data_IF_421433382263
#
_entry.id   IF_421433382263
#
_cell.length_a   1.000
_cell.length_b   1.000
_cell.length_c   1.000
_cell.angle_alpha   90.00
_cell.angle_beta   90.00
_cell.angle_gamma   90.00
#
_symmetry.space_group_name_H-M   'P 1'
#
loop_
_entity.id
_entity.type
_entity.pdbx_description
1 polymer ?
#
# COMPACT_ATOMS: atom_id res chain seq x y z
N UNK A 1 11.72 21.37 17.35
CA UNK A 1 10.61 22.26 17.96
C UNK A 1 9.42 21.00 17.62
N UNK A 2 8.48 20.75 18.74
CA UNK A 2 7.84 19.60 18.61
C UNK A 2 6.21 20.39 17.99
N UNK A 3 5.07 19.34 17.46
CA UNK A 3 4.57 18.53 18.14
C UNK A 3 3.82 18.07 16.70
N UNK A 4 3.38 16.81 16.75
CA UNK A 4 2.49 16.09 15.84
C UNK A 4 2.03 14.94 16.27
N UNK A 5 2.46 14.39 17.57
CA UNK A 5 2.10 13.11 18.22
C UNK A 5 0.69 12.57 18.61
N UNK A 6 0.09 13.72 18.69
CA UNK A 6 -1.27 13.62 19.55
C UNK A 6 -2.94 14.10 18.57
N UNK A 7 -2.89 12.97 18.00
CA UNK A 7 -4.31 12.85 17.04
C UNK A 7 -4.70 11.67 16.97
N UNK A 8 -4.52 10.43 17.22
CA UNK A 8 -5.33 9.24 18.02
C UNK A 8 -4.46 8.85 18.72
N UNK A 9 -5.54 7.56 19.83
CA UNK A 9 -5.09 7.08 21.03
C UNK A 9 -5.19 5.56 20.74
N UNK A 10 -3.44 5.59 20.30
CA UNK A 10 -3.59 4.65 19.64
C UNK A 10 -3.78 3.07 20.83
N UNK A 11 -5.25 2.19 20.50
CA UNK A 11 -4.91 1.03 21.14
C UNK A 11 -4.80 -0.18 20.56
N UNK A 12 -3.40 -0.69 21.24
CA UNK A 12 -3.56 -2.01 20.70
C UNK A 12 -4.53 -2.71 20.98
N UNK A 13 -5.26 -3.17 20.38
CA UNK A 13 -6.25 -4.40 20.64
C UNK A 13 -5.99 -5.66 19.74
N UNK A 14 -4.34 -5.99 19.60
CA UNK A 14 -3.67 -7.07 18.58
C UNK A 14 -3.22 -7.74 19.78
N UNK A 15 -3.40 -8.72 20.37
CA UNK A 15 -2.65 -9.72 21.08
C UNK A 15 -2.31 -10.93 20.24
N UNK A 16 -2.55 -11.10 19.18
CA UNK A 16 -1.73 -12.13 18.29
C UNK A 16 -0.24 -12.00 18.03
N UNK A 17 0.14 -13.29 18.84
CA UNK A 17 2.11 -13.30 18.92
C UNK A 17 2.48 -13.14 17.75
N UNK A 18 1.93 -13.37 16.43
CA UNK A 18 2.57 -13.43 14.76
C UNK A 18 2.49 -12.05 14.61
N UNK A 19 2.57 -11.23 15.16
CA UNK A 19 2.48 -9.43 14.95
C UNK A 19 3.11 -9.28 16.01
N UNK A 20 3.85 -9.41 16.73
CA UNK A 20 4.87 -8.67 17.72
C UNK A 20 6.13 -7.77 17.34
N UNK A 21 6.35 -8.23 15.78
CA UNK A 21 7.28 -7.61 15.38
C UNK A 21 6.55 -6.43 14.58
N UNK A 22 5.16 -6.40 14.57
CA UNK A 22 5.04 -4.90 13.97
C UNK A 22 5.24 -3.87 15.09
N UNK A 23 5.49 -2.61 14.81
CA UNK A 23 5.22 -1.40 15.44
C UNK A 23 3.74 -1.37 16.04
N UNK A 24 3.34 -0.55 17.05
CA UNK A 24 2.19 0.22 17.68
C UNK A 24 1.54 0.61 17.06
N UNK A 25 1.74 1.73 15.83
CA UNK A 25 1.60 1.97 15.08
C UNK A 25 0.50 1.84 14.10
N UNK A 26 1.03 0.69 13.23
CA UNK A 26 0.24 -0.30 12.40
C UNK A 26 -0.95 -0.91 13.55
N UNK A 27 -0.41 -1.54 14.35
CA UNK A 27 -2.11 -1.99 15.17
C UNK A 27 -2.69 -1.40 15.82
N UNK A 28 -2.38 0.02 16.00
CA UNK A 28 -3.27 0.71 16.27
C UNK A 28 -4.36 2.06 15.80
N UNK A 29 -4.28 1.66 14.29
CA UNK A 29 -4.86 2.68 13.23
C UNK A 29 -5.79 1.76 12.83
N UNK A 30 -6.94 1.90 13.04
CA UNK A 30 -8.26 1.62 12.28
C UNK A 30 -8.57 2.26 11.21
N UNK A 31 -8.98 1.73 10.48
CA UNK A 31 -9.78 2.29 9.17
C UNK A 31 -11.06 3.39 9.62
N UNK A 32 -11.30 4.19 8.99
CA UNK A 32 -12.07 5.67 9.19
C UNK A 32 -13.24 5.56 7.83
N UNK A 33 -13.03 4.65 6.85
CA UNK A 33 -13.70 4.23 6.01
C UNK A 33 -14.76 3.33 5.93
N UNK A 34 -16.16 3.47 6.33
CA UNK A 34 -17.64 2.71 6.39
C UNK A 34 -17.90 2.50 5.26
N UNK A 35 -18.75 1.09 5.16
CA UNK A 35 -19.48 1.25 4.36
C UNK A 35 -20.68 2.09 3.59
N UNK A 36 -21.16 2.87 4.52
CA UNK A 36 -22.28 4.00 4.93
C UNK A 36 -21.66 5.06 4.38
N UNK A 37 -20.51 5.15 4.35
CA UNK A 37 -19.87 6.90 3.40
C UNK A 37 -20.11 6.69 2.36
N UNK A 38 -20.84 7.67 2.19
CA UNK A 38 -20.87 8.44 0.27
C UNK A 38 -19.54 9.20 0.10
N UNK A 39 -18.91 9.24 -0.87
CA UNK A 39 -17.48 9.51 -0.53
C UNK A 39 -16.44 8.04 -0.39
N UNK A 40 -16.38 7.41 -0.80
CA UNK A 40 -15.38 6.07 -0.66
C UNK A 40 -15.20 6.23 -1.91
N UNK A 41 -13.44 6.05 -2.66
CA UNK A 41 -13.15 5.65 -3.83
C UNK A 41 -12.75 3.97 -3.90
N UNK A 42 -13.91 3.58 -4.46
CA UNK A 42 -13.93 1.74 -4.56
C UNK A 42 -13.40 1.50 -5.94
N UNK A 43 -13.66 2.48 -7.20
CA UNK A 43 -12.72 1.87 -8.26
C UNK A 43 -11.13 1.41 -8.46
N UNK A 44 -11.06 -0.09 -7.77
CA UNK A 44 -9.60 -0.75 -8.05
C UNK A 44 -9.05 -1.29 -9.19
N UNK A 45 -9.73 -1.68 -10.39
CA UNK A 45 -9.87 -2.60 -11.22
C UNK A 45 -10.82 -1.56 -12.89
N UNK A 46 -10.18 -1.91 -13.71
CA UNK A 46 -10.91 -1.22 -14.87
C UNK A 46 -11.41 -1.75 -15.66
N UNK A 47 -12.62 -1.38 -16.57
CA UNK A 47 -13.80 -1.70 -17.09
C UNK A 47 -14.83 -2.26 -16.28
N UNK A 48 -15.83 -3.01 -16.83
CA UNK A 48 -17.05 -3.42 -16.32
C UNK A 48 -17.25 -4.81 -15.44
N UNK A 49 -16.03 -5.59 -15.54
CA UNK A 49 -15.94 -6.43 -14.87
C UNK A 49 -15.74 -6.75 -13.31
N UNK A 50 -16.30 -7.69 -12.61
CA UNK A 50 -16.22 -7.57 -11.12
C UNK A 50 -15.01 -8.65 -10.57
N UNK A 51 -13.91 -9.03 -11.39
CA UNK A 51 -13.02 -9.30 -10.47
C UNK A 51 -12.79 -9.57 -9.23
N UNK A 52 -12.65 -8.25 -8.28
CA UNK A 52 -12.43 -7.84 -7.27
C UNK A 52 -13.54 -6.73 -6.77
N UNK A 53 -13.10 -7.47 -5.50
CA UNK A 53 -14.22 -6.92 -4.32
C UNK A 53 -13.63 -6.07 -3.36
N UNK A 54 -14.04 -4.99 -2.70
CA UNK A 54 -13.82 -3.58 -1.84
C UNK A 54 -15.13 -3.82 -0.60
N UNK A 55 -13.94 -3.96 0.19
CA UNK A 55 -14.92 -3.86 1.36
C UNK A 55 -14.35 -3.13 2.55
N UNK A 56 -15.35 -3.11 3.52
CA UNK A 56 -14.47 -2.09 4.74
C UNK A 56 -14.48 -3.00 5.92
N UNK A 57 -13.53 -3.15 6.84
CA UNK A 57 -13.12 -4.25 7.64
C UNK A 57 -14.44 -4.22 8.69
N UNK A 58 -14.38 -5.52 9.50
CA UNK A 58 -14.96 -6.19 10.66
C UNK A 58 -13.72 -5.49 11.81
N UNK A 59 -14.58 -4.93 12.67
CA UNK A 59 -14.45 -4.36 13.83
C UNK A 59 -13.14 -4.99 14.52
N UNK A 60 -12.38 -4.50 15.06
CA UNK A 60 -10.54 -5.15 15.80
C UNK A 60 -10.27 -5.85 14.76
N UNK A 61 -9.85 -5.73 13.26
CA UNK A 61 -8.76 -5.63 12.39
C UNK A 61 -8.21 -4.59 12.14
N UNK A 62 -7.34 -4.45 11.75
CA UNK A 62 -5.81 -3.17 11.43
C UNK A 62 -5.78 -4.11 10.15
N UNK A 63 -4.63 -2.69 9.31
CA UNK A 63 -4.36 -2.38 8.47
C UNK A 63 -2.89 -3.55 8.26
N UNK A 64 -2.09 -4.04 9.36
CA UNK A 64 -1.66 -5.07 9.29
C UNK A 64 -2.02 -6.67 9.64
N UNK A 65 -3.47 -6.68 9.85
CA UNK A 65 -4.02 -7.61 10.39
C UNK A 65 -3.84 -8.98 8.84
N UNK A 66 -3.78 -10.39 9.36
CA UNK A 66 -4.44 -11.11 8.15
C UNK A 66 -5.82 -10.86 7.52
N UNK A 67 -5.67 -11.52 6.56
CA UNK A 67 -6.79 -11.62 5.88
C UNK A 67 -7.36 -12.87 4.95
N UNK A 68 -8.57 -13.08 5.19
CA UNK A 68 -9.12 -14.67 4.49
C UNK A 68 -8.95 -13.97 3.12
N UNK A 69 -9.09 -15.21 1.69
CA UNK A 69 -9.67 -15.11 0.61
C UNK A 69 -8.50 -14.21 -0.11
N UNK A 70 -7.36 -14.60 -0.09
CA UNK A 70 -6.37 -13.88 -0.09
C UNK A 70 -6.12 -12.16 -0.47
N UNK A 71 -6.73 -11.58 0.96
CA UNK A 71 -7.74 -10.45 0.86
C UNK A 71 -5.84 -9.60 1.50
N UNK A 72 -6.06 -8.09 0.89
CA UNK A 72 -4.77 -7.44 1.30
C UNK A 72 -5.55 -6.01 1.64
N UNK A 73 -4.67 -5.07 2.61
CA UNK A 73 -5.15 -4.02 2.75
C UNK A 73 -4.50 -2.94 1.81
N UNK A 74 -5.10 -1.55 1.34
CA UNK A 74 -4.63 -1.34 0.15
C UNK A 74 -5.24 0.02 0.59
N UNK A 75 -4.70 1.52 0.45
CA UNK A 75 -4.74 2.92 0.52
C UNK A 75 -5.48 3.68 -0.28
N UNK A 76 -6.98 4.12 0.02
CA UNK A 76 -7.98 4.53 -0.94
C UNK A 76 -7.32 5.87 -2.02
N UNK A 77 -5.78 6.34 -1.34
CA UNK A 77 -5.13 7.19 -1.73
C UNK A 77 -4.51 6.36 -2.86
N UNK A 78 -4.50 5.20 -3.42
CA UNK A 78 -3.47 4.96 -4.34
C UNK A 78 -4.57 4.54 -5.29
N UNK A 79 -5.31 4.30 -5.35
CA UNK A 79 -6.16 4.20 -6.41
C UNK A 79 -6.67 5.61 -6.95
N UNK A 80 -7.11 6.56 -5.90
CA UNK A 80 -7.61 7.83 -6.34
C UNK A 80 -6.79 8.52 -6.82
N UNK A 81 -5.87 8.83 -6.44
CA UNK A 81 -5.01 9.80 -6.39
C UNK A 81 -3.25 8.97 -7.34
N UNK A 82 -3.28 7.70 -6.98
CA UNK A 82 -2.19 7.43 -7.73
C UNK A 82 -2.06 6.65 -9.45
N UNK A 83 -3.74 6.71 -9.43
CA UNK A 83 -3.90 5.44 -10.19
C UNK A 83 -3.44 4.14 -10.15
N UNK A 84 -3.34 3.74 -9.83
CA UNK A 84 -3.56 2.25 -9.21
C UNK A 84 -4.51 1.43 -9.77
N UNK A 85 -4.37 0.26 -10.63
CA UNK A 85 -5.64 -0.63 -10.55
C UNK A 85 -5.10 -1.74 -10.24
N UNK A 86 -6.42 -2.81 -10.60
CA UNK A 86 -5.87 -4.23 -10.35
C UNK A 86 -6.04 -5.26 -12.15
N UNK A 87 -5.97 -6.25 -12.25
CA UNK A 87 -4.19 -6.31 -11.73
C UNK A 87 -2.99 -5.63 -11.65
N UNK A 88 -2.78 -5.75 -10.92
CA UNK A 88 -1.50 -4.46 -10.51
C UNK A 88 -0.18 -5.30 -11.90
N UNK A 89 0.51 -3.98 -12.48
CA UNK A 89 1.24 -3.76 -13.36
C UNK A 89 2.20 -5.16 -12.91
N UNK A 90 2.77 -5.67 -13.74
CA UNK A 90 4.39 -6.35 -13.89
C UNK A 90 5.34 -5.51 -12.29
N UNK A 91 5.67 -4.55 -13.47
CA UNK A 91 6.81 -3.68 -12.43
C UNK A 91 5.74 -3.78 -10.75
N UNK A 92 4.76 -3.23 -10.54
CA UNK A 92 4.17 -2.83 -8.93
C UNK A 92 4.05 -4.50 -8.50
N UNK A 93 3.35 -5.23 -9.15
CA UNK A 93 3.52 -6.76 -8.45
C UNK A 93 4.79 -7.47 -8.04
N UNK A 94 5.97 -6.81 -8.88
CA UNK A 94 6.97 -7.30 -8.86
C UNK A 94 8.04 -6.70 -7.71
N UNK A 95 7.58 -5.61 -7.55
CA UNK A 95 8.22 -4.20 -6.49
C UNK A 95 8.24 -5.07 -4.94
N UNK A 96 6.62 -5.48 -4.82
CA UNK A 96 5.29 -5.90 -3.86
C UNK A 96 6.33 -7.57 -3.34
N UNK A 97 6.55 -7.91 -4.32
CA UNK A 97 6.78 -9.51 -4.44
C UNK A 97 8.67 -9.49 -4.15
N UNK A 98 9.26 -8.88 -4.56
CA UNK A 98 10.87 -8.85 -4.05
C UNK A 98 11.33 -7.93 -3.04
N UNK A 99 10.67 -7.37 -2.54
CA UNK A 99 10.45 -6.70 -0.69
C UNK A 99 10.13 -7.81 0.24
N UNK A 100 9.12 -8.44 -0.87
CA UNK A 100 8.34 -9.25 0.26
C UNK A 100 7.26 -8.72 1.29
N UNK A 101 6.70 -7.38 0.59
CA UNK A 101 6.06 -6.35 1.28
C UNK A 101 4.48 -6.53 0.42
N UNK A 102 3.16 -6.53 1.64
CA UNK A 102 2.03 -6.43 1.30
C UNK A 102 1.95 -4.56 0.91
N UNK A 103 1.06 -4.26 0.20
CA UNK A 103 0.68 -2.91 -0.64
C UNK A 103 0.82 -2.03 0.54
N UNK A 104 0.03 -2.33 1.76
CA UNK A 104 -0.06 -1.10 2.55
C UNK A 104 0.81 -0.94 3.17
N UNK A 105 1.91 -1.67 3.46
CA UNK A 105 2.99 -1.68 4.08
C UNK A 105 4.58 -0.32 3.65
N UNK A 106 4.01 0.02 2.57
CA UNK A 106 4.91 0.47 1.71
C UNK A 106 3.97 2.23 2.11
N UNK A 107 5.04 2.89 2.30
CA UNK A 107 4.30 4.39 2.64
C UNK A 107 3.81 4.96 1.03
N UNK A 108 2.98 5.89 0.83
CA UNK A 108 2.18 6.52 -0.21
C UNK A 108 3.23 7.09 -1.06
N UNK A 109 4.37 7.82 -0.45
CA UNK A 109 5.21 8.52 -1.08
C UNK A 109 5.88 7.36 -1.89
N UNK A 110 6.13 6.21 -1.22
CA UNK A 110 6.76 5.04 -2.18
C UNK A 110 6.21 4.13 -3.34
N UNK A 111 4.57 4.23 -3.19
CA UNK A 111 3.97 4.10 -4.30
C UNK A 111 3.53 5.37 -5.31
N UNK A 112 3.94 6.25 -4.79
CA UNK A 112 4.09 7.13 -6.28
C UNK A 112 5.25 7.22 -6.68
N UNK A 113 6.20 6.85 -6.34
CA UNK A 113 7.78 6.31 -7.09
C UNK A 113 7.06 5.46 -8.04
N UNK A 114 6.78 4.28 -7.40
CA UNK A 114 6.59 3.09 -8.12
C UNK A 114 6.17 3.38 -9.79
N UNK A 115 4.45 4.23 -9.55
CA UNK A 115 3.84 4.50 -10.62
C UNK A 115 4.54 6.17 -11.42
N UNK A 116 4.61 6.42 -10.64
CA UNK A 116 5.63 7.95 -11.45
C UNK A 116 7.10 7.37 -12.46
N UNK A 117 7.59 6.04 -12.04
CA UNK A 117 8.81 5.19 -12.52
C UNK A 117 7.87 4.79 -13.74
N UNK A 118 6.86 4.19 -13.66
CA UNK A 118 5.95 3.64 -14.68
C UNK A 118 6.17 4.54 -15.69
N UNK A 119 5.36 5.49 -15.67
CA UNK A 119 4.51 7.11 -16.62
C UNK A 119 5.50 7.35 -17.16
N UNK A 120 7.07 7.10 -16.49
CA UNK A 120 7.82 8.30 -16.67
C UNK A 120 9.24 7.32 -18.15
N UNK A 121 9.04 5.76 -17.85
CA UNK A 121 9.28 4.85 -18.32
C UNK A 121 8.55 4.34 -20.14
N UNK A 122 7.28 4.80 -19.55
CA UNK A 122 6.12 4.45 -20.66
C UNK A 122 6.53 6.13 -21.75
N UNK A 123 6.48 7.10 -21.37
CA UNK A 123 6.76 8.34 -22.04
C UNK A 123 8.57 8.40 -22.91
N UNK A 124 9.55 7.36 -21.96
CA UNK A 124 10.55 7.19 -22.76
C UNK A 124 10.59 6.21 -23.60
N UNK A 125 9.55 5.08 -23.78
CA UNK A 125 9.81 3.61 -24.73
C UNK A 125 10.62 3.18 -23.81
N UNK A 126 10.93 3.34 -22.75
CA UNK A 126 11.72 2.15 -22.38
C UNK A 126 10.72 1.21 -20.81
N UNK A 127 11.25 -0.05 -21.49
CA UNK A 127 10.64 -1.24 -20.33
C UNK A 127 10.61 -0.95 -19.03
N UNK A 128 10.09 -0.97 -17.85
CA UNK A 128 10.23 -0.74 -16.63
C UNK A 128 10.53 -1.58 -16.23
N UNK A 129 11.58 -2.27 -15.71
CA UNK A 129 12.24 -3.57 -15.32
C UNK A 129 12.19 -3.49 -13.71
N UNK A 130 12.52 -4.48 -13.03
CA UNK A 130 13.02 -4.43 -11.51
C UNK A 130 14.27 -3.96 -11.15
N UNK A 131 15.01 -4.58 -12.13
CA UNK A 131 16.82 -4.09 -11.96
C UNK A 131 16.75 -2.46 -12.08
N UNK A 132 16.48 -1.98 -12.93
CA UNK A 132 16.15 -0.42 -13.51
C UNK A 132 15.62 0.34 -12.43
N UNK A 133 14.09 -0.43 -11.83
CA UNK A 133 13.83 0.36 -10.45
C UNK A 133 14.50 0.23 -9.18
N UNK A 134 15.50 -1.03 -8.85
CA UNK A 134 15.88 -0.98 -7.97
C UNK A 134 17.29 -0.44 -8.06
N UNK A 135 17.74 0.16 -9.44
CA UNK A 135 18.85 0.71 -9.65
C UNK A 135 19.00 2.26 -9.36
N UNK A 136 17.48 2.82 -9.46
CA UNK A 136 17.14 3.87 -8.89
C UNK A 136 16.54 4.61 -7.34
N UNK A 137 16.12 3.49 -7.15
CA UNK A 137 15.09 3.47 -6.04
C UNK A 137 16.04 2.52 -5.28
N UNK A 138 16.39 2.44 -3.33
CA UNK A 138 16.27 1.59 -2.48
C UNK A 138 15.98 1.89 -1.47
N UNK A 139 15.13 0.85 -0.92
CA UNK A 139 14.89 0.26 0.56
C UNK A 139 15.22 0.92 1.91
N UNK A 140 14.15 2.23 2.15
CA UNK A 140 14.80 3.47 3.36
C UNK A 140 14.48 2.04 4.66
N UNK A 141 14.96 1.58 5.07
CA UNK A 141 14.45 1.22 6.80
C UNK A 141 15.05 2.13 7.40
N UNK A 142 13.91 2.28 8.72
CA UNK A 142 13.83 3.03 10.00
C UNK A 142 14.84 2.11 10.65
N UNK A 143 15.66 2.40 11.78
CA UNK A 143 15.68 1.65 12.96
C UNK A 143 14.17 1.07 13.75
N UNK A 144 14.16 -0.07 13.92
CA UNK A 144 12.71 -0.47 15.14
C UNK A 144 13.33 0.10 16.63
N UNK A 145 12.29 1.13 16.73
CA UNK A 145 12.59 1.83 18.30
C UNK A 145 11.78 0.74 18.93
N UNK A 146 10.39 0.45 18.79
CA UNK A 146 9.62 -0.18 19.21
C UNK A 146 8.26 -1.38 18.04
N UNK A 147 9.34 -2.12 17.64
CA UNK A 147 8.90 -2.78 16.23
C UNK A 147 8.70 -1.99 14.38
N UNK A 148 8.41 -2.83 13.70
CA UNK A 148 8.36 -2.15 12.11
C UNK A 148 7.49 -1.37 12.05
N UNK A 149 7.00 -0.01 11.43
CA UNK A 149 6.39 0.38 10.95
C UNK A 149 6.28 0.63 9.17
N UNK A 150 5.43 1.63 8.70
CA UNK A 150 5.98 1.44 7.19
C UNK A 150 7.04 1.65 6.75
N UNK A 151 7.51 0.75 5.47
CA UNK A 151 8.66 0.87 4.61
C UNK A 151 8.20 1.76 3.39
N UNK A 152 9.73 3.08 3.54
CA UNK A 152 9.50 3.66 2.68
C UNK A 152 10.94 3.49 1.18
N UNK A 153 10.75 4.27 0.57
CA UNK A 153 11.67 4.11 -0.69
C UNK A 153 12.26 5.61 -0.82
N UNK A 154 13.58 5.25 -1.11
CA UNK A 154 14.59 6.69 -1.16
C UNK A 154 15.33 6.16 -3.02
N UNK A 155 15.35 7.59 -3.17
CA UNK A 155 15.80 7.75 -4.52
C UNK A 155 17.55 7.80 -4.56
N UNK A 156 18.12 6.92 -4.78
CA UNK A 156 19.71 7.12 -5.14
C UNK A 156 20.06 8.46 -5.34
N UNK A 157 19.34 8.27 -7.06
CA UNK A 157 19.67 9.62 -7.64
C UNK A 157 18.66 10.54 -7.71
N UNK A 158 18.54 11.70 -7.44
CA UNK A 158 17.23 12.22 -7.19
C UNK A 158 16.53 13.05 -8.84
N UNK A 159 15.81 11.77 -9.50
CA UNK A 159 14.69 11.82 -10.40
C UNK A 159 13.29 12.75 -10.16
N UNK A 160 12.82 12.20 -9.10
CA UNK A 160 11.33 12.87 -8.45
C UNK A 160 11.13 13.55 -7.52
N UNK A 161 10.74 14.83 -7.47
CA UNK A 161 10.40 15.45 -5.99
C UNK A 161 9.08 14.35 -5.68
N UNK A 162 8.60 14.94 -4.13
CA UNK A 162 7.62 14.61 -3.69
C UNK A 162 5.88 14.30 -4.25
N UNK A 163 5.16 13.20 -4.52
CA UNK A 163 4.55 14.00 -4.68
C UNK A 163 3.55 15.41 -3.65
N UNK A 164 3.31 14.72 -2.71
CA UNK A 164 2.77 15.92 -1.88
C UNK A 164 4.31 15.81 -0.64
N UNK A 165 4.25 17.16 -0.09
CA UNK A 165 5.42 16.92 1.35
C UNK A 165 5.39 15.92 2.09
N UNK A 166 3.57 15.69 2.26
CA UNK A 166 3.54 14.68 3.55
C UNK A 166 2.06 14.23 2.82
N UNK A 167 1.80 12.78 2.68
CA UNK A 167 0.10 12.59 2.63
C UNK A 167 -0.18 11.95 3.82
N UNK A 168 -0.99 13.65 4.56
CA UNK A 168 -1.45 13.74 5.68
C UNK A 168 -2.76 12.64 5.97
N UNK A 169 -2.82 11.86 6.78
CA UNK A 169 -4.41 11.21 7.33
C UNK A 169 -4.31 9.87 6.22
N UNK A 170 -3.12 9.20 5.70
CA UNK A 170 -3.75 8.34 4.56
C UNK A 170 -3.72 6.69 5.85
N UNK A 171 -3.29 6.89 6.72
CA UNK A 171 -2.51 5.72 7.55
C UNK A 171 -4.44 5.26 8.13
N UNK A 172 -5.22 5.90 8.45
CA UNK A 172 -6.58 6.01 8.89
C UNK A 172 -7.90 5.48 7.60
N UNK A 173 -7.18 5.62 6.28
CA UNK A 173 -8.00 5.52 4.58
C UNK A 173 -7.71 4.65 4.22
N UNK A 174 -7.63 3.32 4.62
CA UNK A 174 -7.52 2.16 4.01
C UNK A 174 -8.71 1.41 3.96
N UNK A 175 -8.88 -0.08 2.79
CA UNK A 175 -10.13 -0.66 2.50
C UNK A 175 -9.08 -2.18 2.51
N UNK A 176 -9.81 -3.23 2.22
CA UNK A 176 -9.38 -4.38 1.79
C UNK A 176 -10.16 -4.69 0.69
N UNK A 177 -8.60 -5.20 -0.08
CA UNK A 177 -9.76 -5.80 -1.29
C UNK A 177 -8.99 -7.07 -1.80
N UNK A 178 -9.97 -7.97 -2.56
CA UNK A 178 -9.43 -9.64 -2.33
C UNK A 178 -10.43 -9.84 -3.86
N UNK A 179 -9.55 -10.86 -4.55
CA UNK A 179 -9.74 -11.30 -5.19
C UNK A 179 -11.36 -12.17 -5.44
N UNK A 180 -12.56 -11.90 -6.33
CA UNK A 180 -13.65 -12.53 -6.64
C UNK A 180 -13.45 -14.02 -7.94
N UNK A 181 -12.46 -13.88 -8.44
CA UNK A 181 -12.50 -14.71 -9.67
C UNK A 181 -10.88 -15.71 -9.39
N UNK A 182 -11.05 -16.71 -10.04
CA UNK A 182 -9.51 -17.23 -10.03
C UNK A 182 -8.90 -16.68 -10.30
N UNK A 183 -8.50 -15.95 -12.22
CA UNK A 183 -7.88 -15.27 -12.62
C UNK A 183 -7.23 -13.90 -11.74
N UNK A 184 -7.92 -13.30 -10.70
CA UNK A 184 -7.50 -12.05 -10.30
C UNK A 184 -6.69 -13.10 -8.99
N UNK A 185 -7.23 -13.75 -8.55
CA UNK A 185 -6.28 -14.56 -7.60
C UNK A 185 -4.78 -15.26 -8.34
N UNK A 186 -4.97 -15.22 -9.12
CA UNK A 186 -3.91 -16.02 -9.47
C UNK A 186 -2.27 -14.96 -10.30
N UNK A 187 -3.54 -13.74 -10.23
CA UNK A 187 -2.65 -12.39 -10.44
C UNK A 187 -1.74 -11.89 -9.79
N UNK A 188 -2.25 -12.37 -8.59
CA UNK A 188 -2.00 -11.68 -7.35
C UNK A 188 0.00 -12.24 -7.22
N UNK A 189 -0.10 -13.74 -7.73
CA UNK A 189 1.43 -14.35 -7.56
C UNK A 189 2.23 -14.20 -8.88
N UNK A 190 1.61 -14.16 -9.88
CA UNK A 190 1.97 -14.25 -11.20
C UNK A 190 3.43 -13.40 -10.89
N UNK A 191 4.62 -13.47 -11.23
CA UNK A 191 5.60 -12.95 -11.17
C UNK A 191 6.09 -13.52 -12.72
N UNK A 192 6.04 -12.35 -13.77
CA UNK A 192 6.78 -12.48 -15.42
C UNK A 192 8.16 -12.10 -14.75
#
# INVERSE_FOLDING_TARGET
>A
MAEASEKYKLVDTIIEPALDWVGLEPRGIASTITPTAGGTYTLVEEGSTENWEVYCQAEGKRVCSSYSDDGFAMYEFAFKELGFRLPFSDLAAGVFGWLKLAPSQLHPNSLAFIRAFEIVCEYLEVEPTLPLFFRVFKLQRQPPRNGHGWMSLKQQTKLFKMFVDSVCGFKVRYYVVRPRTPSARDSLYETT
#
